data_IF_544335822853
#
_entry.id   IF_544335822853
#
_cell.length_a   1.000
_cell.length_b   1.000
_cell.length_c   1.000
_cell.angle_alpha   90.00
_cell.angle_beta   90.00
_cell.angle_gamma   90.00
#
_symmetry.space_group_name_H-M   'P 1'
#
loop_
_entity.id
_entity.type
_entity.pdbx_description
1 polymer ?
#
# COMPACT_ATOMS: atom_id res chain seq x y z
N UNK A 1 10.67 6.56 -22.92
CA UNK A 1 9.88 8.01 -22.32
C UNK A 1 8.93 6.96 -21.38
N UNK A 2 9.05 7.16 -20.31
CA UNK A 2 8.04 6.49 -18.75
C UNK A 2 7.17 7.86 -18.47
N UNK A 3 5.97 7.06 -18.45
CA UNK A 3 4.85 8.39 -18.45
C UNK A 3 4.65 8.30 -16.75
N UNK A 4 5.71 9.74 -16.44
CA UNK A 4 5.83 9.75 -15.25
C UNK A 4 4.15 10.83 -15.01
N UNK A 5 3.86 10.44 -13.83
CA UNK A 5 2.68 10.92 -13.60
C UNK A 5 2.65 12.61 -13.29
N UNK A 6 2.74 13.93 -13.58
CA UNK A 6 3.19 15.07 -13.54
C UNK A 6 2.80 15.57 -12.48
N UNK A 7 1.59 14.95 -11.85
CA UNK A 7 1.41 15.39 -10.39
C UNK A 7 2.43 14.66 -9.29
N UNK A 8 2.89 13.26 -9.84
CA UNK A 8 3.90 13.10 -8.68
C UNK A 8 5.45 13.86 -8.72
N UNK A 9 5.79 14.44 -9.80
CA UNK A 9 6.60 15.20 -9.91
C UNK A 9 6.82 16.40 -9.50
N UNK A 10 5.44 17.50 -9.61
CA UNK A 10 4.99 18.54 -9.18
C UNK A 10 4.86 18.47 -7.51
N UNK A 11 4.75 17.44 -6.84
CA UNK A 11 4.55 17.09 -5.61
C UNK A 11 6.34 17.20 -5.08
N UNK A 12 6.99 16.35 -6.26
CA UNK A 12 8.55 16.56 -5.13
C UNK A 12 9.29 17.95 -5.63
N UNK A 13 8.73 19.06 -6.20
CA UNK A 13 8.82 20.16 -6.41
C UNK A 13 8.86 21.03 -5.17
N UNK A 14 9.71 21.79 -4.66
CA UNK A 14 9.91 23.02 -3.63
C UNK A 14 8.30 23.79 -3.87
N UNK A 15 8.11 23.58 -2.19
CA UNK A 15 6.77 24.31 -2.54
C UNK A 15 6.71 25.77 -2.96
N UNK A 16 7.36 26.25 -2.83
CA UNK A 16 7.66 28.16 -3.23
C UNK A 16 7.93 28.02 -5.25
N UNK A 17 7.78 26.78 -5.62
CA UNK A 17 8.17 26.62 -6.63
C UNK A 17 7.11 27.42 -8.34
N UNK A 18 7.10 28.30 -9.05
CA UNK A 18 6.39 28.34 -9.71
C UNK A 18 4.79 27.38 -10.62
N UNK A 19 5.60 25.94 -10.74
CA UNK A 19 5.39 24.47 -10.90
C UNK A 19 4.17 24.52 -10.01
N UNK A 20 4.80 24.33 -8.42
CA UNK A 20 3.71 23.85 -7.76
C UNK A 20 2.53 25.17 -7.20
N UNK A 21 2.51 26.33 -7.56
CA UNK A 21 1.50 28.08 -7.68
C UNK A 21 0.78 27.39 -8.85
N UNK A 22 1.13 27.11 -9.75
CA UNK A 22 0.37 27.11 -11.15
C UNK A 22 -0.79 26.12 -11.10
N UNK A 23 -0.09 24.67 -10.35
CA UNK A 23 -0.91 23.31 -10.27
C UNK A 23 -2.45 24.23 -9.49
N UNK A 24 -2.34 24.79 -8.39
CA UNK A 24 -3.59 25.21 -7.54
C UNK A 24 -4.16 26.56 -8.20
N UNK A 25 -3.45 27.15 -9.43
CA UNK A 25 -4.07 27.99 -9.88
C UNK A 25 -4.96 27.32 -11.48
N UNK A 26 -4.61 26.25 -11.55
CA UNK A 26 -5.15 25.68 -12.80
C UNK A 26 -5.02 26.64 -14.13
N UNK A 27 -4.14 25.59 -14.92
CA UNK A 27 -3.89 26.86 -15.96
C UNK A 27 -4.84 26.45 -16.80
N UNK A 28 -5.58 27.67 -17.42
CA UNK A 28 -6.49 28.05 -18.44
C UNK A 28 -6.34 27.76 -19.94
N UNK A 29 -5.31 27.96 -20.05
CA UNK A 29 -4.67 27.94 -21.72
C UNK A 29 -4.17 26.73 -22.09
N UNK A 30 -3.56 26.79 -23.62
CA UNK A 30 -2.42 25.64 -23.90
C UNK A 30 -1.20 26.00 -23.83
N UNK A 31 -0.86 27.28 -23.83
CA UNK A 31 0.43 27.92 -23.28
C UNK A 31 1.10 27.83 -22.05
N UNK A 32 0.13 27.74 -21.37
CA UNK A 32 0.26 28.20 -19.99
C UNK A 32 0.84 26.04 -19.61
N UNK A 33 -0.07 25.09 -19.94
CA UNK A 33 0.54 24.18 -19.95
C UNK A 33 1.33 23.54 -19.93
N UNK A 34 1.98 24.25 -21.79
CA UNK A 34 3.47 23.66 -22.03
C UNK A 34 4.88 24.64 -21.34
N UNK A 35 4.31 25.64 -21.30
CA UNK A 35 5.81 26.18 -20.42
C UNK A 35 5.74 25.33 -18.77
N UNK A 36 4.56 25.23 -18.33
CA UNK A 36 4.52 24.77 -16.97
C UNK A 36 5.71 23.31 -17.36
N UNK A 37 5.10 22.27 -18.38
CA UNK A 37 5.72 21.25 -18.87
C UNK A 37 7.05 21.60 -19.15
N UNK A 38 7.40 22.92 -19.67
CA UNK A 38 9.21 22.59 -20.22
C UNK A 38 10.03 23.20 -18.87
N UNK A 39 9.12 23.93 -17.98
CA UNK A 39 9.77 24.37 -16.66
C UNK A 39 9.89 22.76 -15.63
N UNK A 40 9.11 22.03 -15.49
CA UNK A 40 8.89 21.06 -15.25
C UNK A 40 10.25 19.99 -15.51
N UNK A 41 10.35 19.70 -17.08
CA UNK A 41 11.12 19.16 -17.29
C UNK A 41 12.61 19.61 -17.20
N UNK A 42 12.92 21.00 -17.47
CA UNK A 42 14.06 21.86 -16.81
C UNK A 42 14.58 21.16 -15.44
N UNK A 43 13.83 21.31 -14.46
CA UNK A 43 14.15 21.10 -12.86
C UNK A 43 14.20 19.88 -12.49
N UNK A 44 13.65 18.52 -13.23
CA UNK A 44 13.56 17.34 -13.63
C UNK A 44 14.98 16.90 -14.02
N UNK A 45 15.31 17.42 -15.02
CA UNK A 45 16.48 17.36 -15.94
C UNK A 45 17.94 17.94 -14.63
N UNK A 46 17.67 18.65 -14.08
CA UNK A 46 18.56 19.39 -13.47
C UNK A 46 18.73 18.41 -12.06
N UNK A 47 17.27 18.31 -11.80
CA UNK A 47 17.89 17.15 -10.32
C UNK A 47 18.29 15.85 -10.45
N UNK A 48 17.26 15.03 -11.89
CA UNK A 48 18.45 14.19 -12.51
C UNK A 48 19.57 14.26 -12.42
N UNK A 49 20.21 14.86 -13.65
CA UNK A 49 21.80 15.29 -13.60
C UNK A 49 22.49 15.19 -11.81
N UNK A 50 21.49 15.96 -11.12
CA UNK A 50 22.19 16.12 -9.96
C UNK A 50 22.71 14.57 -8.70
N UNK A 51 21.63 14.04 -9.02
CA UNK A 51 21.36 12.59 -8.35
C UNK A 51 22.47 11.64 -9.25
N UNK A 52 22.05 11.65 -10.80
CA UNK A 52 23.62 11.01 -11.33
C UNK A 52 24.86 10.90 -10.58
N UNK A 53 25.00 12.40 -10.73
CA UNK A 53 26.34 12.49 -10.18
C UNK A 53 26.72 12.12 -9.07
N UNK A 54 26.28 11.95 -7.67
CA UNK A 54 26.29 11.11 -6.47
C UNK A 54 26.14 9.69 -6.24
N UNK A 55 25.33 9.36 -7.10
CA UNK A 55 24.17 8.06 -7.13
C UNK A 55 24.35 6.98 -8.00
N UNK A 56 24.94 7.39 -9.13
CA UNK A 56 24.48 6.25 -10.49
C UNK A 56 24.22 4.96 -10.81
N UNK A 57 24.94 4.58 -9.89
CA UNK A 57 25.06 2.80 -9.54
C UNK A 57 23.60 2.52 -9.37
N UNK A 58 23.21 3.31 -7.63
CA UNK A 58 21.75 3.02 -7.15
C UNK A 58 20.72 3.91 -8.11
N UNK A 59 20.56 4.52 -8.89
CA UNK A 59 19.80 4.98 -10.09
C UNK A 59 19.90 4.00 -10.96
N UNK A 60 20.95 2.99 -11.58
CA UNK A 60 20.97 2.51 -12.57
C UNK A 60 20.37 1.03 -11.97
N UNK A 61 20.10 0.48 -10.80
CA UNK A 61 19.90 -0.63 -9.80
C UNK A 61 18.53 -0.27 -10.17
N UNK A 62 18.13 0.85 -9.70
CA UNK A 62 16.09 1.14 -9.44
C UNK A 62 15.92 1.46 -10.58
N UNK A 63 16.20 1.41 -11.94
CA UNK A 63 15.93 1.43 -13.13
C UNK A 63 15.80 0.23 -13.85
N UNK A 64 16.70 -0.46 -13.51
CA UNK A 64 16.64 -2.14 -13.63
C UNK A 64 15.31 -2.58 -13.28
N UNK A 65 15.50 -2.64 -11.74
CA UNK A 65 14.05 -3.53 -11.10
C UNK A 65 12.38 -2.64 -11.60
N UNK A 66 12.96 -1.55 -11.71
CA UNK A 66 11.69 -0.56 -12.36
C UNK A 66 11.39 -1.02 -14.11
N UNK A 67 12.15 -2.00 -14.74
CA UNK A 67 12.01 -1.72 -16.07
C UNK A 67 11.56 -3.40 -15.57
N UNK A 68 11.95 -4.45 -15.01
CA UNK A 68 11.52 -5.93 -15.03
C UNK A 68 9.88 -5.89 -14.06
N UNK A 69 9.61 -4.50 -13.88
CA UNK A 69 8.45 -4.49 -13.10
C UNK A 69 7.23 -4.03 -13.99
N UNK A 70 7.68 -3.30 -14.95
CA UNK A 70 6.55 -2.79 -16.43
C UNK A 70 6.57 -3.80 -16.97
N UNK A 71 7.96 -4.61 -17.35
CA UNK A 71 7.60 -6.10 -18.17
C UNK A 71 6.52 -7.05 -17.41
N UNK A 72 6.87 -7.15 -16.07
CA UNK A 72 5.52 -8.18 -15.51
C UNK A 72 4.27 -7.50 -15.34
N UNK A 73 3.83 -5.74 -15.50
CA UNK A 73 3.01 -5.64 -15.16
C UNK A 73 2.02 -5.67 -16.63
N UNK A 74 2.88 -5.49 -17.69
CA UNK A 74 2.43 -6.08 -19.35
C UNK A 74 2.17 -7.22 -19.50
N UNK A 75 2.85 -8.18 -18.68
CA UNK A 75 2.27 -9.66 -18.22
C UNK A 75 1.17 -10.08 -18.06
N UNK A 76 0.60 -9.19 -16.30
CA UNK A 76 -0.03 -9.39 -16.02
C UNK A 76 -1.19 -9.05 -16.47
N UNK A 77 -1.37 -7.58 -17.28
CA UNK A 77 -2.46 -6.61 -17.97
C UNK A 77 -2.80 -7.53 -19.33
N UNK A 78 -1.86 -8.52 -20.02
CA UNK A 78 -2.09 -9.06 -21.15
C UNK A 78 -3.07 -10.52 -20.92
N UNK A 79 -3.73 -10.97 -19.86
CA UNK A 79 -3.96 -11.96 -19.53
C UNK A 79 -5.52 -11.53 -18.41
N UNK A 80 -6.29 -12.10 -19.17
CA UNK A 80 -7.91 -11.75 -18.26
C UNK A 80 -7.57 -12.71 -16.93
N UNK A 81 -8.17 -12.06 -15.84
CA UNK A 81 -8.88 -12.99 -14.76
C UNK A 81 -10.16 -13.30 -15.16
N UNK A 82 -10.74 -15.17 -15.62
CA UNK A 82 -11.54 -15.42 -15.50
C UNK A 82 -12.77 -15.60 -14.20
N UNK A 83 -13.74 -15.59 -14.63
CA UNK A 83 -14.34 -15.38 -13.45
C UNK A 83 -16.04 -16.18 -13.29
N UNK A 84 -16.01 -17.46 -12.43
CA UNK A 84 -17.55 -18.10 -12.74
C UNK A 84 -18.26 -17.04 -12.05
N UNK A 85 -19.12 -16.32 -13.70
CA UNK A 85 -20.13 -16.04 -12.96
C UNK A 85 -21.52 -16.15 -12.87
N UNK A 86 -21.81 -17.18 -12.82
CA UNK A 86 -23.02 -18.12 -12.50
C UNK A 86 -23.01 -18.56 -10.82
N UNK A 87 -21.84 -18.21 -10.29
CA UNK A 87 -22.05 -18.53 -8.70
C UNK A 87 -21.85 -17.09 -8.03
N UNK A 88 -21.77 -15.79 -9.04
CA UNK A 88 -21.86 -14.35 -8.36
C UNK A 88 -23.02 -14.08 -7.70
N UNK A 89 -24.22 -14.24 -8.19
CA UNK A 89 -25.83 -14.05 -7.54
C UNK A 89 -25.76 -15.08 -6.06
N UNK A 90 -25.80 -15.44 -6.02
CA UNK A 90 -25.34 -16.65 -4.57
C UNK A 90 -24.50 -16.28 -3.71
N UNK A 91 -23.20 -15.65 -4.26
CA UNK A 91 -22.56 -14.54 -3.18
C UNK A 91 -23.03 -13.21 -2.87
N UNK A 92 -23.34 -12.73 -3.73
CA UNK A 92 -24.10 -10.90 -3.52
C UNK A 92 -24.70 -11.73 -2.54
N UNK A 93 -26.09 -12.38 -2.70
CA UNK A 93 -27.15 -12.82 -1.74
C UNK A 93 -26.66 -13.45 -0.23
N UNK A 94 -26.04 -13.83 -0.16
CA UNK A 94 -24.48 -14.59 0.80
C UNK A 94 -24.25 -13.12 1.64
N UNK A 95 -23.29 -12.51 1.10
CA UNK A 95 -22.63 -11.30 1.45
C UNK A 95 -24.13 -10.12 2.14
N UNK A 96 -25.09 -9.68 1.57
CA UNK A 96 -26.31 -9.30 1.79
C UNK A 96 -26.74 -9.07 3.05
N UNK A 97 -26.69 -11.03 3.45
CA UNK A 97 -27.70 -11.18 4.12
C UNK A 97 -26.19 -11.14 5.53
N UNK A 98 -25.65 -11.35 5.32
CA UNK A 98 -24.41 -11.21 6.49
C UNK A 98 -24.42 -9.53 6.24
N UNK A 99 -24.94 -8.54 5.99
CA UNK A 99 -23.98 -7.38 6.08
C UNK A 99 -24.96 -6.90 7.57
N UNK A 100 -23.67 -5.82 8.13
CA UNK A 100 -24.65 -5.74 9.59
C UNK A 100 -24.66 -4.25 9.73
N UNK A 101 -25.22 -3.59 8.58
CA UNK A 101 -26.28 -2.21 8.97
C UNK A 101 -25.94 -1.79 6.79
N UNK A 102 -27.01 -1.12 6.83
CA UNK A 102 -27.09 -0.65 5.70
C UNK A 102 -26.15 0.27 4.94
N UNK A 103 -25.27 0.78 5.50
CA UNK A 103 -23.29 1.21 4.99
C UNK A 103 -23.06 -0.14 4.45
N UNK A 104 -23.27 -1.04 5.19
CA UNK A 104 -22.35 -2.22 4.89
C UNK A 104 -23.08 -2.70 3.27
N UNK A 105 -24.11 -3.25 3.17
CA UNK A 105 -25.31 -3.39 2.28
C UNK A 105 -24.72 -2.61 0.93
N UNK A 106 -24.89 -1.08 1.33
CA UNK A 106 -25.06 -0.53 0.28
C UNK A 106 -23.20 -0.84 -0.87
N UNK A 107 -22.42 -0.68 0.36
CA UNK A 107 -20.77 -1.23 -0.30
C UNK A 107 -20.94 -2.77 -1.23
N UNK A 108 -21.89 -3.83 -0.52
CA UNK A 108 -21.78 -4.88 -1.34
C UNK A 108 -22.20 -4.48 -2.74
N UNK A 109 -23.46 -3.75 -2.69
CA UNK A 109 -24.43 -3.87 -3.64
C UNK A 109 -23.43 -2.84 -4.93
N UNK A 110 -22.64 -2.11 -4.59
CA UNK A 110 -22.01 -0.86 -5.45
C UNK A 110 -20.17 -2.08 -5.72
N UNK A 111 -19.92 -2.94 -4.82
CA UNK A 111 -18.82 -3.41 -5.37
C UNK A 111 -19.43 -4.65 -6.57
N UNK A 112 -20.68 -5.08 -6.50
CA UNK A 112 -21.30 -5.80 -7.86
C UNK A 112 -21.68 -5.64 -8.64
N UNK A 113 -21.95 -4.44 -8.95
CA UNK A 113 -22.63 -3.54 -9.79
C UNK A 113 -21.25 -2.76 -10.77
N UNK A 114 -20.21 -2.59 -9.83
CA UNK A 114 -18.84 -2.17 -10.75
C UNK A 114 -18.12 -3.64 -11.12
N UNK A 115 -18.26 -4.73 -10.50
CA UNK A 115 -17.81 -5.84 -10.93
C UNK A 115 -18.67 -6.16 -12.18
N UNK A 116 -20.07 -5.74 -12.21
CA UNK A 116 -20.48 -6.46 -13.89
C UNK A 116 -20.37 -5.58 -14.93
N UNK A 117 -20.45 -4.27 -14.41
CA UNK A 117 -19.88 -2.90 -15.55
C UNK A 117 -18.18 -3.65 -15.91
N UNK A 118 -17.23 -4.11 -15.52
CA UNK A 118 -16.32 -4.29 -15.67
C UNK A 118 -16.42 -5.06 -16.26
N UNK A 119 -16.79 -6.19 -15.86
CA UNK A 119 -17.14 -8.12 -16.81
C UNK A 119 -17.89 -7.68 -18.55
N UNK A 120 -18.81 -6.66 -18.70
CA UNK A 120 -19.20 -6.12 -19.53
C UNK A 120 -20.04 -7.12 -20.16
N UNK A 121 -20.41 -8.18 -20.01
CA UNK A 121 -21.60 -9.62 -19.93
C UNK A 121 -20.60 -10.38 -20.25
N UNK A 122 -19.34 -10.16 -19.95
CA UNK A 122 -18.35 -11.41 -20.27
C UNK A 122 -17.96 -12.12 -18.96
N UNK A 123 -17.40 -13.28 -18.67
CA UNK A 123 -16.40 -13.92 -17.71
C UNK A 123 -15.27 -13.38 -17.15
N UNK A 124 -14.69 -12.43 -18.42
CA UNK A 124 -13.28 -12.02 -18.32
C UNK A 124 -13.46 -10.74 -17.66
N UNK A 125 -12.31 -10.82 -16.73
CA UNK A 125 -12.30 -9.39 -16.11
C UNK A 125 -10.25 -9.21 -16.07
N UNK A 126 -11.02 -8.02 -17.04
CA UNK A 126 -9.13 -7.23 -17.09
C UNK A 126 -8.67 -5.82 -16.05
N UNK A 127 -7.77 -6.10 -15.70
CA UNK A 127 -7.01 -4.78 -15.01
C UNK A 127 -6.31 -3.98 -15.56
N UNK A 128 -5.81 -3.38 -15.00
CA UNK A 128 -4.60 -2.19 -15.63
C UNK A 128 -3.91 -1.87 -14.09
N UNK A 129 -2.73 -2.15 -14.31
CA UNK A 129 -1.83 -1.80 -13.01
C UNK A 129 -1.36 0.29 -12.69
N UNK A 130 -0.79 0.40 -11.71
CA UNK A 130 0.15 1.35 -11.46
C UNK A 130 0.52 0.81 -10.58
N UNK A 131 1.97 0.65 -11.19
CA UNK A 131 3.24 0.82 -10.39
C UNK A 131 3.85 2.40 -9.53
N UNK A 132 3.35 3.43 -9.54
CA UNK A 132 3.41 4.37 -9.02
C UNK A 132 2.02 5.06 -8.68
N UNK A 133 0.94 3.83 -7.98
CA UNK A 133 -0.44 4.37 -7.98
C UNK A 133 -0.89 5.17 -6.13
N UNK A 134 0.14 5.10 -5.67
CA UNK A 134 0.32 5.73 -4.00
C UNK A 134 1.27 6.68 -3.62
N UNK A 135 0.85 7.66 -2.62
CA UNK A 135 2.34 8.22 -2.48
C UNK A 135 3.48 7.45 -1.47
N UNK A 136 2.53 6.26 -1.22
CA UNK A 136 3.60 5.02 -0.61
C UNK A 136 4.19 4.34 -1.41
N UNK A 137 3.88 4.01 -2.86
CA UNK A 137 4.54 3.33 -4.37
C UNK A 137 4.12 2.34 -3.96
N UNK A 138 2.57 2.01 -3.40
CA UNK A 138 1.91 1.02 -3.41
C UNK A 138 1.05 0.73 -5.44
N UNK A 139 1.43 -0.83 -5.48
CA UNK A 139 0.75 -0.91 -6.79
C UNK A 139 -0.41 -0.75 -6.52
N UNK A 140 -1.15 0.00 -7.60
CA UNK A 140 -3.02 0.10 -7.63
C UNK A 140 -3.48 -0.63 -9.18
N UNK A 141 -4.49 -0.96 -8.82
CA UNK A 141 -5.51 -1.11 -10.05
C UNK A 141 -6.45 -0.06 -10.30
N UNK A 142 -6.30 0.44 -11.60
CA UNK A 142 -7.22 1.43 -12.03
C UNK A 142 -8.65 0.78 -12.21
N UNK A 143 -9.00 -0.05 -13.55
CA UNK A 143 -10.46 0.11 -13.82
C UNK A 143 -11.35 -0.87 -12.52
N UNK A 144 -11.08 -1.64 -12.27
CA UNK A 144 -11.28 -2.67 -11.10
C UNK A 144 -10.43 -3.07 -9.99
N UNK A 145 -10.87 -2.63 -8.72
CA UNK A 145 -10.12 -2.81 -7.45
C UNK A 145 -9.75 -4.64 -7.17
N UNK A 146 -9.03 -4.96 -8.25
CA UNK A 146 -8.82 -6.50 -7.82
C UNK A 146 -8.29 -7.29 -6.36
N UNK A 147 -7.13 -6.37 -6.00
CA UNK A 147 -6.82 -6.45 -4.45
C UNK A 147 -7.43 -6.38 -3.26
N UNK A 148 -8.99 -5.33 -3.79
CA UNK A 148 -9.97 -5.44 -3.09
C UNK A 148 -11.02 -6.72 -3.01
N UNK A 149 -11.21 -7.39 -3.69
CA UNK A 149 -11.76 -8.38 -4.05
C UNK A 149 -12.30 -9.22 -2.18
N UNK A 150 -13.35 -9.48 -2.35
CA UNK A 150 -13.41 -10.53 -1.27
C UNK A 150 -13.22 -12.36 -1.73
N UNK A 151 -12.44 -12.31 -0.18
CA UNK A 151 -12.41 -13.87 -0.37
C UNK A 151 -13.51 -14.85 -1.36
N UNK A 152 -14.88 -14.66 -0.91
CA UNK A 152 -15.97 -15.06 -1.60
C UNK A 152 -15.97 -15.23 -3.22
N UNK A 153 -15.46 -14.04 -3.58
CA UNK A 153 -15.19 -13.35 -5.05
C UNK A 153 -14.24 -13.98 -5.79
N UNK A 154 -13.41 -14.04 -4.90
CA UNK A 154 -11.66 -14.68 -5.51
C UNK A 154 -12.06 -16.36 -5.20
N UNK A 155 -13.00 -16.58 -4.73
CA UNK A 155 -12.81 -18.38 -4.95
C UNK A 155 -14.03 -18.90 -6.36
N UNK A 156 -14.40 -17.93 -7.14
CA UNK A 156 -14.99 -17.52 -7.89
C UNK A 156 -13.70 -17.97 -9.46
N UNK A 157 -12.66 -17.30 -8.88
CA UNK A 157 -11.38 -17.29 -10.03
C UNK A 157 -11.44 -18.12 -10.61
N UNK A 158 -11.27 -18.63 -11.76
CA UNK A 158 -10.81 -20.06 -12.60
C UNK A 158 -10.02 -19.91 -13.44
N UNK A 159 -8.86 -21.01 -13.16
CA UNK A 159 -7.60 -21.24 -14.21
C UNK A 159 -8.42 -20.66 -15.89
N UNK A 160 -7.57 -20.07 -16.24
CA UNK A 160 -7.55 -19.56 -17.68
C UNK A 160 -6.31 -20.64 -18.22
N UNK A 161 -5.32 -20.40 -19.21
CA UNK A 161 -4.62 -21.54 -19.89
C UNK A 161 -3.86 -22.28 -19.02
N UNK A 162 -3.70 -22.46 -17.21
CA UNK A 162 -3.76 -23.17 -16.37
C UNK A 162 -4.29 -24.19 -15.64
N UNK A 163 -3.96 -25.12 -15.17
CA UNK A 163 -4.47 -26.25 -14.80
C UNK A 163 -5.33 -25.89 -13.29
N UNK A 164 -4.46 -24.31 -12.31
CA UNK A 164 -5.21 -24.30 -10.83
C UNK A 164 -4.73 -23.00 -10.83
N UNK A 165 -5.03 -22.59 -9.96
CA UNK A 165 -4.91 -20.92 -9.30
C UNK A 165 -4.82 -22.04 -7.82
N UNK A 166 -3.63 -20.41 -7.68
CA UNK A 166 -3.03 -20.28 -6.74
C UNK A 166 -3.14 -19.06 -6.00
N UNK A 167 -3.68 -18.88 -4.50
CA UNK A 167 -3.67 -17.65 -3.83
C UNK A 167 -2.22 -17.41 -2.99
N UNK A 168 -1.46 -16.79 -3.16
CA UNK A 168 -0.24 -16.27 -2.20
C UNK A 168 -0.36 -15.08 -1.62
N UNK A 169 -0.28 -15.33 -0.27
CA UNK A 169 -0.20 -14.49 0.93
C UNK A 169 0.89 -14.25 1.58
N UNK A 170 1.81 -12.57 2.15
CA UNK A 170 2.95 -13.03 3.16
C UNK A 170 2.35 -12.71 4.72
N UNK A 171 2.49 -13.90 5.68
CA UNK A 171 2.02 -13.46 6.67
C UNK A 171 3.38 -12.34 7.30
N UNK A 172 2.36 -11.34 7.77
CA UNK A 172 3.10 -10.39 8.74
C UNK A 172 4.01 -9.67 7.83
N UNK A 173 3.58 -9.68 6.71
CA UNK A 173 4.34 -8.66 5.49
C UNK A 173 5.34 -7.41 6.04
N UNK A 174 4.52 -6.28 6.56
CA UNK A 174 5.10 -4.58 7.25
C UNK A 174 6.01 -5.35 8.29
N UNK A 175 5.49 -6.11 9.02
CA UNK A 175 6.37 -6.25 9.89
C UNK A 175 7.74 -7.16 9.64
N UNK A 176 7.66 -8.06 8.75
CA UNK A 176 9.57 -8.90 8.10
C UNK A 176 9.66 -7.56 7.95
N UNK A 177 8.93 -6.68 7.01
CA UNK A 177 10.28 -5.92 6.03
C UNK A 177 10.87 -4.88 7.64
N UNK A 178 10.19 -4.62 8.23
CA UNK A 178 10.58 -3.84 9.55
C UNK A 178 11.57 -4.68 9.91
N UNK A 179 11.37 -5.75 10.49
CA UNK A 179 12.30 -6.40 11.30
C UNK A 179 13.83 -6.75 10.22
N UNK A 180 13.38 -7.06 8.95
CA UNK A 180 14.55 -7.22 8.02
C UNK A 180 15.49 -6.28 7.96
N UNK A 181 14.80 -4.53 7.92
CA UNK A 181 15.55 -3.31 7.94
C UNK A 181 16.06 -3.34 9.15
N UNK A 182 15.47 -3.33 10.60
CA UNK A 182 15.99 -2.62 11.93
C UNK A 182 16.92 -3.77 12.51
N UNK A 183 16.42 -5.09 11.77
CA UNK A 183 17.73 -6.18 12.82
C UNK A 183 16.96 -6.35 14.31
N UNK A 184 16.24 -6.42 14.18
CA UNK A 184 15.85 -5.94 15.89
C UNK A 184 15.35 -7.72 16.47
N UNK A 185 16.24 -8.22 17.27
CA UNK A 185 16.26 -9.38 17.59
C UNK A 185 14.71 -10.18 18.20
N UNK A 186 14.04 -8.93 18.30
CA UNK A 186 12.93 -9.10 19.48
C UNK A 186 12.16 -9.52 18.39
N UNK A 187 11.91 -8.39 17.52
CA UNK A 187 10.46 -8.62 16.71
C UNK A 187 10.74 -9.63 15.45
N UNK A 188 12.49 -10.21 15.17
CA UNK A 188 12.67 -11.02 14.68
C UNK A 188 11.64 -12.66 15.51
N UNK A 189 12.24 -12.78 16.68
CA UNK A 189 11.78 -13.83 17.63
C UNK A 189 10.46 -14.05 17.25
N UNK A 190 9.58 -12.92 17.78
CA UNK A 190 8.09 -12.95 17.59
C UNK A 190 7.25 -13.52 16.62
N UNK A 191 8.05 -12.68 15.03
CA UNK A 191 7.86 -13.34 14.00
C UNK A 191 7.84 -14.28 13.47
N UNK A 192 9.04 -15.25 13.93
CA UNK A 192 9.45 -16.74 14.22
C UNK A 192 8.96 -18.20 14.82
N UNK A 193 7.89 -17.34 15.71
CA UNK A 193 7.06 -18.19 17.03
C UNK A 193 6.33 -18.74 15.80
N UNK A 194 6.13 -20.35 16.27
CA UNK A 194 4.73 -21.29 15.96
C UNK A 194 3.46 -20.69 15.49
N UNK A 195 3.05 -19.67 16.29
CA UNK A 195 1.74 -18.89 16.49
C UNK A 195 2.16 -17.57 15.34
N UNK A 196 3.35 -17.01 15.77
CA UNK A 196 3.85 -15.92 15.05
C UNK A 196 3.39 -14.38 16.25
N UNK A 197 4.06 -13.21 15.46
CA UNK A 197 4.36 -11.79 16.63
C UNK A 197 2.47 -11.57 16.92
N UNK A 198 1.33 -11.72 16.55
CA UNK A 198 0.47 -11.34 16.80
C UNK A 198 -0.31 -12.08 18.45
N UNK A 199 0.06 -13.34 17.84
CA UNK A 199 -0.27 -14.32 19.31
C UNK A 199 0.72 -14.09 20.37
N UNK A 200 1.88 -13.78 20.18
CA UNK A 200 2.96 -13.71 21.10
C UNK A 200 2.72 -12.26 21.92
N UNK A 201 1.88 -11.31 21.00
CA UNK A 201 1.61 -10.29 21.94
C UNK A 201 0.46 -10.17 23.02
N UNK A 202 -0.29 -11.33 22.25
CA UNK A 202 -1.69 -11.62 22.76
C UNK A 202 -1.21 -12.02 24.03
N UNK A 203 -0.03 -12.90 24.09
CA UNK A 203 0.47 -13.99 25.44
C UNK A 203 1.08 -12.45 26.69
N UNK A 204 1.87 -11.48 25.96
CA UNK A 204 2.09 -10.05 26.87
C UNK A 204 1.33 -9.40 26.91
N UNK A 205 0.09 -9.06 26.22
CA UNK A 205 -0.93 -8.08 27.13
C UNK A 205 -2.02 -9.13 27.32
N UNK A 206 -1.83 -10.55 28.03
CA UNK A 206 -2.71 -11.51 28.63
C UNK A 206 -4.35 -11.65 28.44
N UNK A 207 -4.27 -11.29 26.61
CA UNK A 207 -5.66 -11.15 25.98
C UNK A 207 -5.90 -12.52 25.39
N UNK A 208 -7.13 -13.09 24.93
CA UNK A 208 -7.80 -13.66 24.21
C UNK A 208 -7.41 -13.92 22.74
N UNK A 209 -8.05 -14.90 22.13
CA UNK A 209 -7.52 -14.86 20.63
C UNK A 209 -8.85 -14.36 19.88
N UNK A 210 -9.87 -13.78 20.60
CA UNK A 210 -10.70 -12.74 19.58
C UNK A 210 -10.62 -11.66 19.93
N UNK A 211 -9.52 -10.92 20.49
CA UNK A 211 -8.75 -9.54 20.42
C UNK A 211 -7.51 -9.66 19.17
N UNK A 212 -7.03 -10.75 18.54
CA UNK A 212 -6.03 -10.63 17.61
C UNK A 212 -6.09 -9.87 16.94
N UNK A 213 -7.51 -9.50 16.31
CA UNK A 213 -7.64 -8.43 15.08
C UNK A 213 -7.47 -6.92 15.84
N UNK A 214 -7.52 -6.53 16.99
CA UNK A 214 -7.52 -5.69 17.59
C UNK A 214 -5.77 -5.69 18.01
N UNK A 215 -5.04 -6.55 18.06
CA UNK A 215 -3.57 -6.19 18.58
C UNK A 215 -3.01 -5.62 17.15
N UNK A 216 -3.52 -6.71 15.98
CA UNK A 216 -2.53 -6.67 14.61
C UNK A 216 -3.50 -5.36 14.16
N UNK A 217 -4.10 -4.58 14.34
CA UNK A 217 -4.78 -3.57 14.09
C UNK A 217 -3.95 -2.11 14.58
N UNK A 218 -3.65 -2.27 16.01
CA UNK A 218 -2.86 -1.78 16.96
C UNK A 218 -1.84 -1.72 16.77
N UNK A 219 -0.99 -2.59 16.09
CA UNK A 219 0.43 -2.75 16.42
C UNK A 219 1.21 -2.24 14.84
N UNK A 220 -0.01 -2.49 13.43
CA UNK A 220 0.16 -2.14 12.50
C UNK A 220 -0.17 -0.21 12.73
N UNK A 221 -0.80 -0.16 12.99
CA UNK A 221 -1.45 1.33 12.77
C UNK A 221 -1.09 2.36 13.86
N UNK A 222 -0.75 1.99 15.40
CA UNK A 222 -0.34 2.66 15.85
C UNK A 222 1.10 2.73 16.41
N UNK A 223 1.65 1.46 16.43
CA UNK A 223 3.18 1.42 16.70
C UNK A 223 3.98 1.62 15.72
N UNK A 224 3.58 0.94 14.43
CA UNK A 224 4.32 0.56 13.07
C UNK A 224 3.98 2.31 12.46
N UNK A 225 2.84 2.34 12.07
CA UNK A 225 2.54 3.91 11.17
C UNK A 225 1.98 5.02 12.16
N UNK A 226 2.29 4.97 13.83
CA UNK A 226 2.52 6.46 14.48
C UNK A 226 1.31 6.76 14.45
N UNK A 227 0.19 5.87 14.74
CA UNK A 227 -1.26 6.29 14.46
C UNK A 227 -1.94 6.78 16.20
N UNK A 228 -2.37 7.36 16.74
CA UNK A 228 -2.87 7.71 17.88
C UNK A 228 -3.33 6.49 18.37
N UNK A 229 -3.17 5.37 19.98
CA UNK A 229 -4.00 4.46 20.82
C UNK A 229 -4.96 4.33 20.45
N UNK A 230 -5.31 5.73 21.37
CA UNK A 230 -6.54 6.34 21.57
C UNK A 230 -7.77 5.74 20.50
N UNK A 231 -7.49 6.58 19.19
CA UNK A 231 -8.28 6.42 17.92
C UNK A 231 -9.41 5.60 18.13
N UNK A 232 -10.54 5.43 18.10
CA UNK A 232 -11.89 4.58 17.99
C UNK A 232 -10.95 3.81 16.68
N UNK A 233 -10.42 3.85 15.76
CA UNK A 233 -10.43 2.57 14.60
C UNK A 233 -9.46 1.44 15.45
N UNK A 234 -8.81 1.56 16.35
CA UNK A 234 -7.88 0.39 17.23
C UNK A 234 -8.82 -0.35 17.90
N UNK A 235 -9.57 -0.05 18.64
CA UNK A 235 -10.49 -0.57 20.19
C UNK A 235 -9.93 -1.55 20.72
N UNK A 236 -8.47 -1.23 21.18
CA UNK A 236 -7.74 -2.30 21.68
C UNK A 236 -7.80 -1.61 22.98
N UNK A 237 -7.99 0.04 23.10
CA UNK A 237 -8.19 0.37 24.20
C UNK A 237 -8.96 -0.13 25.12
N UNK A 238 -10.23 -0.76 24.80
CA UNK A 238 -11.35 -1.40 25.84
C UNK A 238 -10.72 -2.31 26.79
N UNK A 239 -9.68 -3.17 25.94
CA UNK A 239 -9.05 -4.27 26.92
C UNK A 239 -7.63 -4.30 27.27
N UNK A 240 -6.85 -3.18 27.06
CA UNK A 240 -5.41 -2.80 27.89
C UNK A 240 -5.69 -1.39 27.83
N UNK A 241 -4.67 -0.47 29.22
CA UNK A 241 -3.95 0.86 29.08
C UNK A 241 -3.37 1.11 28.17
N UNK A 242 -3.28 1.98 27.67
CA UNK A 242 -2.07 2.66 26.74
C UNK A 242 -0.45 2.23 27.34
N UNK A 243 -0.53 2.32 29.22
CA UNK A 243 0.57 1.86 29.61
C UNK A 243 1.23 0.46 29.21
N UNK A 244 0.30 -0.53 29.41
CA UNK A 244 0.37 -1.86 29.32
C UNK A 244 0.76 -1.86 27.15
N UNK A 245 0.07 -1.35 26.90
CA UNK A 245 0.65 -1.37 24.93
C UNK A 245 1.94 -0.83 24.76
N UNK A 246 2.30 0.20 25.42
CA UNK A 246 3.64 0.70 25.40
C UNK A 246 4.46 -0.35 25.96
N UNK A 247 4.13 -0.80 26.87
CA UNK A 247 5.00 -1.16 27.66
C UNK A 247 5.19 -3.02 26.96
N UNK A 248 4.38 -3.33 26.16
CA UNK A 248 4.15 -4.69 25.25
C UNK A 248 5.05 -4.44 24.09
N UNK A 249 5.30 -3.20 23.46
CA UNK A 249 5.76 -2.92 22.40
C UNK A 249 7.48 -1.99 22.78
N UNK A 250 7.48 -1.54 23.63
CA UNK A 250 9.12 -1.20 24.24
C UNK A 250 10.22 -2.02 23.90
N UNK A 251 10.10 -3.54 23.69
CA UNK A 251 11.09 -3.66 23.52
C UNK A 251 11.45 -4.05 22.25
N UNK A 252 10.82 -3.40 21.44
CA UNK A 252 10.82 -3.57 20.03
C UNK A 252 12.03 -2.30 19.97
N UNK A 253 13.27 -2.16 20.15
CA UNK A 253 14.09 -0.75 20.75
C UNK A 253 14.70 -0.65 19.37
N UNK A 254 15.31 -1.05 18.23
CA UNK A 254 15.57 -1.05 16.87
C UNK A 254 14.21 -0.34 16.11
N UNK A 255 13.26 -0.93 16.52
CA UNK A 255 12.21 -0.26 15.85
C UNK A 255 11.99 1.10 15.81
N UNK A 256 11.55 1.22 17.46
CA UNK A 256 11.96 2.39 18.10
C UNK A 256 13.24 3.79 17.54
N UNK A 257 14.04 3.16 17.75
CA UNK A 257 15.49 3.38 17.37
C UNK A 257 14.87 4.38 15.80
N UNK A 258 14.71 3.43 15.07
CA UNK A 258 14.27 3.68 13.05
C UNK A 258 13.49 4.80 13.34
N UNK A 259 12.02 4.70 14.18
CA UNK A 259 11.15 5.44 14.32
C UNK A 259 11.43 7.10 14.88
N UNK A 260 12.66 6.82 15.67
CA UNK A 260 13.07 8.46 16.09
C UNK A 260 14.22 9.59 14.75
N UNK A 261 14.92 7.97 14.03
CA UNK A 261 15.72 8.63 12.97
C UNK A 261 14.79 9.26 11.71
N UNK A 262 13.52 9.12 11.87
CA UNK A 262 12.43 8.79 11.00
C UNK A 262 11.71 10.65 11.08
N UNK A 263 11.48 10.69 12.29
CA UNK A 263 11.01 11.66 13.07
C UNK A 263 12.10 13.19 12.91
N UNK A 264 13.09 12.58 13.15
CA UNK A 264 14.12 13.88 13.43
C UNK A 264 14.85 14.42 12.06
N UNK A 265 15.07 12.82 11.24
CA UNK A 265 15.34 13.62 9.35
C UNK A 265 14.58 13.88 8.78
N UNK A 266 13.35 13.21 8.89
CA UNK A 266 11.97 13.31 7.56
C UNK A 266 12.30 12.47 6.55
N UNK A 267 13.39 11.73 6.43
CA UNK A 267 13.75 10.81 5.83
C UNK A 267 13.37 8.90 5.61
N UNK A 268 13.32 8.29 5.20
CA UNK A 268 13.03 6.89 5.48
C UNK A 268 14.04 6.43 4.18
N UNK A 269 15.17 5.21 4.65
CA UNK A 269 15.85 4.63 4.13
C UNK A 269 15.34 3.56 3.28
N UNK A 270 15.35 3.77 2.24
CA UNK A 270 14.78 2.75 0.54
C UNK A 270 15.39 1.15 0.60
N UNK A 271 15.55 0.23 0.00
CA UNK A 271 16.26 -0.57 -0.49
C UNK A 271 16.95 0.10 -1.44
N UNK A 272 18.38 -0.37 -1.98
CA UNK A 272 19.52 0.18 -3.29
C UNK A 272 20.14 1.46 -2.44
N UNK A 273 19.76 1.81 -0.57
CA UNK A 273 20.54 2.85 -0.60
C UNK A 273 20.11 4.29 -0.46
N UNK A 274 18.96 4.09 -1.29
CA UNK A 274 18.05 5.91 -1.44
C UNK A 274 17.29 6.19 -0.41
N UNK A 275 17.37 7.30 -0.03
CA UNK A 275 16.11 8.27 0.99
C UNK A 275 15.06 8.64 0.16
N UNK A 276 13.96 7.84 0.96
CA UNK A 276 12.76 8.42 0.52
C UNK A 276 12.14 9.61 1.58
N UNK A 277 12.20 10.80 0.95
CA UNK A 277 11.77 11.80 1.58
C UNK A 277 10.48 12.01 2.08
N UNK A 278 9.85 11.84 3.64
CA UNK A 278 8.99 11.96 4.00
C UNK A 278 8.01 13.48 4.30
N UNK A 279 8.93 14.25 4.27
CA UNK A 279 8.30 15.56 4.18
C UNK A 279 6.93 16.43 3.53
N UNK A 280 6.45 15.20 2.74
CA UNK A 280 5.56 15.45 2.00
C UNK A 280 4.86 14.76 2.29
N UNK A 281 4.77 13.79 3.16
CA UNK A 281 3.87 12.92 3.64
C UNK A 281 2.84 13.10 5.07
N UNK A 282 2.25 13.40 5.26
CA UNK A 282 1.54 13.65 6.52
C UNK A 282 1.11 12.23 7.30
N UNK A 283 1.93 12.17 8.00
CA UNK A 283 1.88 10.50 8.63
C UNK A 283 1.31 11.64 9.77
#
# INVERSE_FOLDING_TARGET
MYPINLRDLIAKLPQSSKAQKWLMEKPTNQDDVQQLYQHVSQQLDQQYNALLADEQAKLDQYVEVHHELEALKEEIEAEPITLNIDKLPDIKATMLEKAKNNEHSDKIEQLFDRLDHSLNGTYRLYTQLSLIGTRTHRITTKNFNLQGLPKAVQRTILPSKYKKVYTVDFKSFEPSVVAYMTQDSKLIDFLNQKDGLYDALLSELELQDEQRVLVKRAFIGSFLFGGNFDSPKFKLKQYVSEVQWLDAVSQFTKVIELKKQIEEHKTMPMPYGIEHDLSLIHI
#
